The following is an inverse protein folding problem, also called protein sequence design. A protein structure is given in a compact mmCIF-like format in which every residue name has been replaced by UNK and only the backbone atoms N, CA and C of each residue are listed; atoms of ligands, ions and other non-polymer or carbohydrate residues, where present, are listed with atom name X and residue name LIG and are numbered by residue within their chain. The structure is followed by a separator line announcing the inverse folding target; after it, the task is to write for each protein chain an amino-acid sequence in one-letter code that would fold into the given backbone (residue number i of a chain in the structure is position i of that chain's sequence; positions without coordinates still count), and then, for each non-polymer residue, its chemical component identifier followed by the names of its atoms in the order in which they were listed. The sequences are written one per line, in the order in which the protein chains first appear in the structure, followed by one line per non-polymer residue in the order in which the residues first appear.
data_IF_141411153537
#
_entry.id   IF_141411153537
#
_cell.length_a   1.000
_cell.length_b   1.000
_cell.length_c   1.000
_cell.angle_alpha   90.00
_cell.angle_beta   90.00
_cell.angle_gamma   90.00
#
_symmetry.space_group_name_H-M   'P 1'
#
loop_
_entity.id
_entity.type
_entity.pdbx_description
1 polymer ?
#
# COMPACT_ATOMS: atom_id res chain seq x y z
N UNK A 1 24.04 19.59 -21.09
CA UNK A 1 23.68 18.96 -20.00
C UNK A 1 22.90 17.77 -19.72
N UNK A 2 23.93 16.97 -19.39
CA UNK A 2 23.42 15.80 -18.40
C UNK A 2 22.70 15.98 -17.20
N UNK A 3 21.24 15.57 -17.98
CA UNK A 3 20.69 15.04 -16.80
C UNK A 3 20.76 13.83 -15.81
N UNK A 4 22.04 13.89 -14.78
CA UNK A 4 22.44 12.88 -14.20
C UNK A 4 21.51 12.64 -12.86
N UNK A 5 20.36 13.09 -12.87
CA UNK A 5 18.73 12.33 -12.43
C UNK A 5 19.07 11.13 -12.23
N UNK A 6 19.82 10.43 -11.15
CA UNK A 6 19.70 9.13 -10.73
C UNK A 6 18.55 8.65 -10.91
N UNK A 7 18.13 7.64 -12.27
CA UNK A 7 16.66 7.30 -12.41
C UNK A 7 16.90 5.74 -11.60
N UNK A 8 16.09 6.21 -10.16
CA UNK A 8 16.10 5.41 -9.18
C UNK A 8 14.71 4.28 -9.30
N UNK A 9 15.36 3.25 -10.21
CA UNK A 9 14.29 2.43 -9.93
C UNK A 9 14.35 1.43 -9.02
N UNK A 10 13.45 1.19 -8.15
CA UNK A 10 12.45 0.91 -6.75
C UNK A 10 11.95 -0.57 -8.00
N UNK A 11 12.94 -2.13 -7.18
CA UNK A 11 11.74 -2.85 -7.89
C UNK A 11 10.64 -3.74 -6.81
N UNK A 12 9.67 -4.00 -6.87
CA UNK A 12 8.99 -4.21 -6.38
C UNK A 12 8.24 -5.84 -6.28
N UNK A 13 9.27 -6.62 -6.11
CA UNK A 13 9.51 -8.08 -6.95
C UNK A 13 8.12 -8.96 -5.99
N UNK A 14 7.30 -8.81 -5.37
CA UNK A 14 6.34 -9.38 -4.42
C UNK A 14 5.41 -8.74 -4.47
N UNK A 15 5.06 -7.35 -5.34
CA UNK A 15 3.61 -6.79 -5.08
C UNK A 15 3.58 -7.15 -6.24
N UNK A 16 1.64 -7.61 -6.81
CA UNK A 16 1.32 -7.89 -8.14
C UNK A 16 0.51 -6.26 -8.56
N UNK A 17 0.90 -6.13 -9.23
CA UNK A 17 0.57 -4.58 -10.22
C UNK A 17 -1.30 -4.48 -9.65
N UNK A 18 -2.19 -5.17 -9.65
CA UNK A 18 -3.08 -5.01 -9.22
C UNK A 18 -3.46 -4.33 -7.42
N UNK A 19 -1.98 -5.11 -6.93
CA UNK A 19 -2.67 -4.70 -5.65
C UNK A 19 -1.95 -3.41 -5.91
N UNK A 20 -0.59 -2.99 -6.57
CA UNK A 20 -0.11 -1.92 -6.10
C UNK A 20 -0.80 -0.36 -7.00
N UNK A 21 -1.64 -0.73 -7.68
CA UNK A 21 -2.66 0.09 -8.08
C UNK A 21 -3.65 0.70 -7.49
N UNK A 22 -3.98 -0.47 -5.97
CA UNK A 22 -4.93 -0.32 -4.89
C UNK A 22 -3.74 0.93 -4.22
N UNK A 23 -3.00 0.39 -4.10
CA UNK A 23 -1.86 1.32 -3.17
C UNK A 23 -1.80 2.71 -3.42
N UNK A 24 -1.53 2.78 -4.45
CA UNK A 24 -1.33 4.07 -5.31
C UNK A 24 -3.10 4.60 -5.26
N UNK A 25 -4.20 4.23 -5.65
CA UNK A 25 -4.94 4.79 -5.40
C UNK A 25 -5.44 5.18 -3.74
N UNK A 26 -4.98 4.92 -2.65
CA UNK A 26 -4.55 5.00 -1.35
C UNK A 26 -3.79 6.13 -1.55
N UNK A 27 -2.79 6.06 -1.94
CA UNK A 27 -1.52 7.51 -1.55
C UNK A 27 -2.30 8.69 -2.34
N UNK A 28 -2.88 8.89 -3.04
CA UNK A 28 -3.47 9.67 -3.88
C UNK A 28 -4.26 10.22 -3.65
N UNK A 29 -5.32 8.83 -3.08
CA UNK A 29 -6.91 9.60 -2.87
C UNK A 29 -6.80 9.66 -1.47
N UNK A 30 -5.89 9.46 -0.20
CA UNK A 30 -6.07 9.18 0.70
C UNK A 30 -7.32 8.69 1.63
N UNK A 31 -7.97 7.29 1.09
CA UNK A 31 -8.81 6.58 1.96
C UNK A 31 -8.65 5.22 0.76
N UNK A 32 -9.35 4.36 1.40
CA UNK A 32 -9.12 2.91 0.93
C UNK A 32 -10.70 2.23 1.66
N UNK A 33 -11.45 1.54 1.02
CA UNK A 33 -12.16 0.63 1.68
C UNK A 33 -12.29 -0.34 1.26
N UNK A 34 -11.59 -1.35 2.42
CA UNK A 34 -11.40 -2.62 2.11
C UNK A 34 -12.54 -3.46 2.26
N UNK A 35 -13.52 -3.37 2.63
CA UNK A 35 -14.77 -4.06 1.76
C UNK A 35 -15.36 -4.49 1.00
N UNK A 36 -14.68 -3.72 -0.26
CA UNK A 36 -14.92 -3.45 -1.81
C UNK A 36 -13.50 -5.03 -2.25
N UNK A 37 -13.23 -5.45 -1.44
CA UNK A 37 -11.87 -6.49 -1.66
C UNK A 37 -12.27 -7.76 -1.04
N UNK A 38 -11.61 -9.30 -1.67
CA UNK A 38 -11.52 -10.80 -0.97
C UNK A 38 -10.79 -10.57 -0.18
N UNK A 39 -11.03 -11.57 0.93
CA UNK A 39 -9.94 -11.78 2.02
C UNK A 39 -8.46 -11.51 1.48
N UNK A 40 -8.29 -12.21 0.32
CA UNK A 40 -7.37 -12.86 0.23
C UNK A 40 -7.04 -11.46 -0.51
N UNK A 41 -7.03 -10.32 -0.81
CA UNK A 41 -6.72 -9.62 -1.59
C UNK A 41 -6.66 -8.22 -0.76
N UNK A 42 -7.22 -8.10 0.41
CA UNK A 42 -6.76 -7.72 1.67
C UNK A 42 -5.17 -8.11 2.56
N UNK A 43 -5.45 -9.13 2.45
CA UNK A 43 -4.15 -9.72 3.08
C UNK A 43 -3.21 -9.49 2.10
N UNK A 44 -3.17 -9.45 0.43
CA UNK A 44 -1.90 -9.09 0.13
C UNK A 44 -1.81 -7.57 -0.36
N UNK A 45 -3.23 -6.83 0.32
CA UNK A 45 -2.85 -5.22 0.48
C UNK A 45 -2.17 -4.82 1.50
N UNK A 46 -2.31 -5.77 3.04
CA UNK A 46 -1.30 -5.58 4.10
C UNK A 46 -0.06 -6.00 4.11
N UNK A 47 0.06 -7.12 3.62
CA UNK A 47 1.73 -7.54 3.07
C UNK A 47 2.51 -6.41 2.62
N UNK A 48 1.90 -6.29 1.17
CA UNK A 48 2.57 -5.08 0.10
C UNK A 48 2.81 -3.50 0.73
N UNK A 49 1.55 -3.06 1.89
CA UNK A 49 1.46 -1.55 2.63
C UNK A 49 2.69 -1.99 3.32
N UNK A 50 3.23 -3.37 4.63
CA UNK A 50 4.15 -3.39 5.10
C UNK A 50 5.72 -3.32 4.53
N UNK A 51 5.68 -3.95 3.19
CA UNK A 51 6.44 -3.97 2.31
C UNK A 51 6.61 -2.53 1.99
N UNK A 52 5.86 -1.72 1.75
CA UNK A 52 5.95 0.04 1.50
C UNK A 52 6.19 0.65 2.97
N UNK A 53 6.71 0.06 3.91
CA UNK A 53 6.52 0.98 4.86
C UNK A 53 5.20 2.30 5.09
N UNK A 54 4.45 1.34 4.71
CA UNK A 54 3.05 2.27 4.30
C UNK A 54 2.25 2.24 5.88
N UNK A 55 2.39 2.09 7.05
CA UNK A 55 2.06 2.24 8.59
C UNK A 55 1.09 2.87 8.86
N UNK A 56 0.25 3.84 8.34
CA UNK A 56 -1.00 4.78 8.26
C UNK A 56 -2.24 3.47 7.58
N UNK A 57 -1.66 2.67 7.02
CA UNK A 57 -2.35 1.78 6.32
C UNK A 57 -2.51 1.03 7.43
N UNK A 58 -1.32 0.12 8.05
CA UNK A 58 -1.60 -0.98 8.89
C UNK A 58 -1.67 -0.58 9.94
N UNK A 59 -1.65 0.77 10.42
CA UNK A 59 -1.99 1.32 12.02
C UNK A 59 -2.93 1.58 12.21
N UNK A 60 -4.30 2.02 11.10
CA UNK A 60 -5.70 1.47 10.87
C UNK A 60 -6.56 0.98 11.97
N UNK A 61 -6.14 -0.20 11.68
CA UNK A 61 -6.58 -1.02 11.98
C UNK A 61 -6.31 -1.52 13.74
N UNK A 62 -5.04 -1.08 14.20
CA UNK A 62 -5.04 -0.97 15.55
C UNK A 62 -5.79 -0.34 16.04
N UNK A 63 -5.52 1.14 15.66
CA UNK A 63 -6.48 1.96 16.73
C UNK A 63 -7.89 1.87 17.13
N UNK A 64 -8.49 1.57 15.86
CA UNK A 64 -10.17 1.16 16.09
C UNK A 64 -10.31 0.20 16.87
N UNK A 65 -9.42 -0.65 17.35
CA UNK A 65 -9.82 -1.96 18.32
C UNK A 65 -9.08 -1.45 19.78
N UNK A 66 -8.69 -0.24 19.62
CA UNK A 66 -7.92 0.07 21.41
C UNK A 66 -8.62 0.91 22.11
N UNK A 67 -9.86 1.44 21.27
CA UNK A 67 -10.55 2.57 21.75
C UNK A 67 -12.34 2.02 21.64
N UNK A 68 -12.43 1.25 21.64
CA UNK A 68 -13.67 0.73 22.15
C UNK A 68 -13.93 -0.52 23.28
#
# INVERSE_FOLDING_TARGET
MENDGTLTHIKLPNISPEIFQIILRYIYGGKLSLEEYDTLDIIKILVSSNELNLQELTTKSFVYNYSK
#
